data_IF_815443947773
#
_entry.id   IF_815443947773
#
_cell.length_a   1.000
_cell.length_b   1.000
_cell.length_c   1.000
_cell.angle_alpha   90.00
_cell.angle_beta   90.00
_cell.angle_gamma   90.00
#
_symmetry.space_group_name_H-M   'P 1'
#
loop_
_entity.id
_entity.type
_entity.pdbx_description
1 polymer ?
#
# COMPACT_ATOMS: atom_id res chain seq x y z
N UNK A 1 -6.23 -14.28 8.90
CA UNK A 1 -4.79 -13.07 8.26
C UNK A 1 -3.63 -14.22 8.20
N UNK A 2 -2.67 -14.58 9.01
CA UNK A 2 -1.99 -15.14 9.46
C UNK A 2 -1.69 -16.03 7.69
N UNK A 3 -2.76 -17.24 8.13
CA UNK A 3 -2.52 -18.18 7.23
C UNK A 3 -2.26 -17.93 5.70
N UNK A 4 -3.05 -16.48 5.23
CA UNK A 4 -3.30 -15.88 3.52
C UNK A 4 -1.58 -15.49 3.49
N UNK A 5 -0.75 -14.99 4.61
CA UNK A 5 0.16 -14.40 4.69
C UNK A 5 1.25 -15.70 4.51
N UNK A 6 1.10 -16.81 4.86
CA UNK A 6 2.29 -17.68 4.85
C UNK A 6 1.74 -18.44 3.60
N UNK A 7 0.68 -18.91 3.16
CA UNK A 7 0.55 -19.36 1.63
C UNK A 7 0.86 -18.25 0.72
N UNK A 8 1.19 -16.99 0.88
CA UNK A 8 1.81 -16.10 -0.29
C UNK A 8 2.98 -16.40 -0.17
N UNK A 9 3.83 -16.09 0.87
CA UNK A 9 5.02 -16.37 0.91
C UNK A 9 5.28 -17.67 0.53
N UNK A 10 4.72 -18.66 0.51
CA UNK A 10 5.05 -20.07 0.11
C UNK A 10 4.35 -19.90 -1.40
N UNK A 11 3.91 -19.30 -2.41
CA UNK A 11 3.77 -18.65 -3.68
C UNK A 11 4.80 -18.11 -4.12
N UNK A 12 5.59 -17.43 -3.50
CA UNK A 12 6.33 -16.52 -3.39
C UNK A 12 7.88 -17.05 -4.03
N UNK A 13 7.80 -18.19 -2.93
CA UNK A 13 9.54 -19.33 -2.56
C UNK A 13 9.19 -19.76 -3.54
N UNK A 14 8.29 -20.40 -4.86
CA UNK A 14 8.58 -20.89 -5.61
C UNK A 14 9.53 -20.36 -6.49
N UNK A 15 9.80 -19.23 -7.13
CA UNK A 15 10.14 -18.06 -7.95
C UNK A 15 11.18 -17.39 -7.53
N UNK A 16 11.18 -17.01 -6.12
CA UNK A 16 12.16 -16.15 -5.30
C UNK A 16 12.50 -16.43 -4.08
N UNK A 17 13.81 -16.06 -3.93
CA UNK A 17 14.47 -16.67 -2.86
C UNK A 17 13.97 -15.44 -1.47
N UNK A 18 13.17 -15.89 -0.40
CA UNK A 18 13.03 -15.48 0.53
C UNK A 18 13.96 -15.79 1.77
N UNK A 19 14.43 -15.07 1.97
CA UNK A 19 15.75 -15.21 3.63
C UNK A 19 15.01 -15.49 5.24
N UNK A 20 15.28 -16.61 5.57
CA UNK A 20 14.47 -17.35 6.71
C UNK A 20 14.34 -16.26 8.04
N UNK A 21 15.07 -15.96 7.67
CA UNK A 21 15.02 -14.29 9.11
C UNK A 21 13.55 -13.73 8.75
N UNK A 22 13.77 -12.86 7.09
CA UNK A 22 12.60 -12.29 6.42
C UNK A 22 10.91 -13.08 6.51
N UNK A 23 10.89 -14.27 6.34
CA UNK A 23 10.14 -15.66 6.60
C UNK A 23 9.75 -15.68 7.98
N UNK A 24 10.18 -15.41 8.83
CA UNK A 24 9.50 -15.81 9.99
C UNK A 24 9.80 -14.85 10.76
N UNK A 25 10.20 -13.49 10.38
CA UNK A 25 9.63 -11.92 11.11
C UNK A 25 8.29 -11.73 10.39
N UNK A 26 7.78 -11.91 9.32
CA UNK A 26 6.97 -11.47 8.32
C UNK A 26 5.62 -12.40 9.38
N UNK A 27 6.03 -13.79 9.27
CA UNK A 27 4.51 -14.72 10.30
C UNK A 27 5.07 -14.46 11.36
N UNK A 28 5.79 -13.01 12.23
CA UNK A 28 5.46 -13.05 13.64
C UNK A 28 6.07 -14.31 14.80
N UNK A 29 7.04 -15.12 13.98
CA UNK A 29 7.58 -15.85 14.70
C UNK A 29 8.69 -15.11 15.52
N UNK A 30 8.99 -14.22 15.11
CA UNK A 30 10.12 -12.82 15.79
C UNK A 30 9.19 -12.09 17.11
N UNK A 31 10.49 -12.31 18.43
CA UNK A 31 9.93 -11.39 19.70
C UNK A 31 10.55 -10.59 19.70
N UNK A 32 11.89 -10.24 19.13
CA UNK A 32 13.01 -9.06 19.11
C UNK A 32 12.41 -7.98 17.87
N UNK A 33 12.00 -7.86 17.50
CA UNK A 33 11.45 -7.15 16.50
C UNK A 33 11.10 -5.31 17.15
N UNK A 34 11.52 -4.52 16.94
CA UNK A 34 11.26 -3.07 17.39
C UNK A 34 11.13 -1.93 16.36
N UNK A 35 10.23 -0.88 16.39
CA UNK A 35 10.14 -0.19 15.78
C UNK A 35 11.28 0.96 15.80
N UNK A 36 11.77 0.72 14.74
CA UNK A 36 13.10 2.16 14.26
C UNK A 36 12.19 3.31 13.38
N UNK A 37 12.32 4.70 13.95
CA UNK A 37 11.74 5.28 13.31
C UNK A 37 12.73 6.62 12.66
N UNK A 38 12.66 6.51 11.56
CA UNK A 38 13.70 7.57 11.01
C UNK A 38 12.81 8.72 10.18
N UNK A 39 13.20 10.01 10.06
CA UNK A 39 12.32 11.14 9.55
C UNK A 39 13.24 11.43 8.01
N UNK A 40 12.25 11.33 7.24
CA UNK A 40 13.28 11.69 6.10
C UNK A 40 11.89 12.79 5.20
N UNK A 41 12.44 13.71 4.93
CA UNK A 41 11.80 15.48 4.36
C UNK A 41 10.29 15.29 5.36
N UNK A 42 9.12 14.95 4.81
CA UNK A 42 8.31 15.28 5.83
C UNK A 42 7.31 13.92 6.19
N UNK A 43 7.98 13.16 5.55
CA UNK A 43 8.10 11.98 6.66
C UNK A 43 8.26 10.92 7.69
N UNK A 44 7.89 10.53 8.87
CA UNK A 44 8.64 9.55 9.40
C UNK A 44 8.24 8.23 8.89
N UNK A 45 9.21 7.73 8.96
CA UNK A 45 9.51 6.17 8.29
C UNK A 45 9.26 5.30 10.02
N UNK A 46 8.47 4.33 9.69
CA UNK A 46 8.47 3.28 11.15
C UNK A 46 9.48 1.84 10.48
N UNK A 47 10.39 1.79 10.47
CA UNK A 47 11.12 0.17 9.96
C UNK A 47 11.42 -0.53 11.04
N UNK A 48 11.03 -1.69 11.03
CA UNK A 48 11.20 -2.87 11.58
C UNK A 48 12.93 -3.23 12.13
N UNK A 49 13.39 -2.89 13.15
CA UNK A 49 14.68 -3.51 13.46
C UNK A 49 14.56 -5.10 14.30
N UNK A 50 15.18 -5.65 14.04
CA UNK A 50 15.89 -6.95 14.51
C UNK A 50 17.16 -7.19 16.06
N UNK A 51 16.56 -6.95 16.99
CA UNK A 51 17.91 -6.50 17.91
C UNK A 51 18.62 -7.68 18.50
N UNK A 52 17.92 -9.04 18.16
CA UNK A 52 19.28 -10.09 17.99
C UNK A 52 20.39 -10.01 16.84
N UNK A 53 19.84 -9.58 15.59
CA UNK A 53 20.82 -9.55 14.74
C UNK A 53 21.45 -8.11 14.13
N UNK A 54 21.11 -7.32 14.78
CA UNK A 54 21.39 -6.02 15.25
C UNK A 54 20.94 -5.14 13.53
N UNK A 55 20.59 -5.06 12.86
CA UNK A 55 19.58 -4.72 11.74
C UNK A 55 18.15 -4.52 11.66
N UNK A 56 18.29 -4.07 9.92
CA UNK A 56 17.04 -3.74 9.87
C UNK A 56 15.74 -5.14 8.96
N UNK A 57 14.71 -4.60 8.55
CA UNK A 57 14.09 -5.53 7.59
C UNK A 57 13.73 -4.34 6.56
N UNK A 58 14.40 -4.66 5.50
CA UNK A 58 14.44 -3.39 4.64
C UNK A 58 13.82 -3.80 3.07
N UNK A 59 13.29 -2.67 2.49
CA UNK A 59 12.75 -3.45 0.82
C UNK A 59 13.05 -2.64 -0.27
N UNK A 60 13.45 -3.48 -1.35
CA UNK A 60 13.01 -2.86 -2.65
C UNK A 60 11.88 -3.54 -3.68
N UNK A 61 12.11 -2.99 -5.00
CA UNK A 61 11.27 -2.87 -6.09
C UNK A 61 11.90 -3.61 -6.79
N UNK A 62 11.33 -4.94 -7.35
CA UNK A 62 11.77 -5.92 -8.56
C UNK A 62 11.13 -5.68 -9.63
N UNK A 63 10.48 -4.67 -9.78
CA UNK A 63 9.82 -4.50 -11.06
C UNK A 63 10.48 -4.07 -12.28
N UNK A 64 10.84 -4.70 -13.85
CA UNK A 64 9.49 -5.07 -13.79
C UNK A 64 9.70 -6.87 -14.00
N UNK A 65 10.68 -7.46 -13.51
CA UNK A 65 10.78 -9.04 -12.92
C UNK A 65 9.95 -9.75 -11.75
N UNK A 66 9.03 -8.71 -11.70
CA UNK A 66 8.56 -8.76 -10.23
C UNK A 66 7.03 -7.65 -10.51
N UNK A 67 5.73 -8.58 -10.65
CA UNK A 67 4.26 -7.04 -10.56
C UNK A 67 3.51 -8.01 -9.41
N UNK A 68 3.86 -8.89 -8.52
CA UNK A 68 2.68 -9.61 -7.73
C UNK A 68 1.81 -8.00 -6.72
N UNK A 69 2.58 -7.63 -6.33
CA UNK A 69 1.85 -6.46 -5.74
C UNK A 69 0.78 -5.54 -6.71
N UNK A 70 1.03 -5.12 -7.82
CA UNK A 70 0.31 -5.09 -8.61
C UNK A 70 -1.06 -5.73 -9.29
N UNK A 71 -0.77 -7.11 -9.53
CA UNK A 71 -1.75 -8.14 -9.75
C UNK A 71 -2.02 -9.03 -8.41
N UNK A 72 -1.84 -8.87 -6.80
CA UNK A 72 -2.50 -9.23 -5.65
C UNK A 72 -3.03 -7.87 -5.16
N UNK A 73 -3.35 -7.17 -5.49
CA UNK A 73 -3.75 -5.91 -4.91
C UNK A 73 -5.45 -5.90 -4.71
N UNK A 74 -5.74 -5.80 -3.16
CA UNK A 74 -6.97 -6.16 -3.00
C UNK A 74 -8.19 -5.15 -3.26
N UNK A 75 -7.73 -3.48 -3.23
CA UNK A 75 -8.09 -2.52 -3.16
C UNK A 75 -7.42 -1.69 -4.10
N UNK A 76 -8.36 -0.59 -4.61
CA UNK A 76 -7.63 0.31 -5.59
C UNK A 76 -8.37 1.63 -4.75
N UNK A 77 -8.24 2.20 -3.92
CA UNK A 77 -8.82 3.13 -3.05
C UNK A 77 -8.56 5.13 -4.19
N UNK A 78 -9.46 5.80 -4.46
CA UNK A 78 -9.23 6.58 -5.40
C UNK A 78 -9.10 7.87 -4.49
N UNK A 79 -8.18 8.52 -4.72
CA UNK A 79 -8.28 9.82 -4.31
C UNK A 79 -9.14 10.85 -5.69
N UNK A 80 -9.81 12.13 -5.17
CA UNK A 80 -10.11 13.32 -5.96
C UNK A 80 -9.26 13.45 -7.41
N UNK A 81 -7.96 13.55 -6.85
CA UNK A 81 -6.86 14.21 -8.43
C UNK A 81 -7.14 12.90 -8.66
N UNK A 82 -7.29 11.28 -8.38
CA UNK A 82 -7.00 10.36 -8.93
C UNK A 82 -8.82 10.19 -9.98
N UNK A 83 -9.47 10.23 -9.30
CA UNK A 83 -10.70 10.75 -10.03
C UNK A 83 -10.84 11.23 -11.55
N UNK A 84 -10.40 12.51 -11.17
CA UNK A 84 -10.27 13.38 -12.52
C UNK A 84 -9.04 12.89 -13.48
N UNK A 85 -8.11 12.37 -12.76
CA UNK A 85 -6.88 12.01 -14.17
C UNK A 85 -7.32 10.59 -14.74
N UNK A 86 -7.62 9.74 -14.04
CA UNK A 86 -8.13 8.57 -14.90
C UNK A 86 -9.16 8.41 -15.88
N UNK A 87 -10.06 9.50 -15.13
CA UNK A 87 -11.39 9.46 -16.19
C UNK A 87 -10.72 10.14 -17.54
N UNK A 88 -9.66 11.20 -17.14
CA UNK A 88 -8.90 11.83 -18.58
C UNK A 88 -8.46 10.63 -19.07
N UNK A 89 -7.62 10.08 -18.96
CA UNK A 89 -6.84 8.73 -19.27
C UNK A 89 -7.81 7.85 -20.19
N UNK A 90 -9.04 7.35 -19.43
CA UNK A 90 -9.72 6.78 -19.98
C UNK A 90 -11.11 7.47 -21.02
N UNK A 91 -10.71 9.02 -21.24
CA UNK A 91 -11.40 9.42 -22.80
C UNK A 91 -12.86 9.76 -22.02
N UNK A 92 -13.33 9.58 -20.79
CA UNK A 92 -14.71 9.66 -20.08
C UNK A 92 -14.41 11.81 -20.91
N UNK A 93 -15.65 11.77 -20.80
CA UNK A 93 -16.15 12.89 -21.23
C UNK A 93 -16.71 14.04 -19.73
N UNK A 94 -17.01 13.23 -18.72
CA UNK A 94 -17.74 13.93 -17.58
C UNK A 94 -17.09 12.82 -16.60
N UNK A 95 -16.54 13.31 -15.20
CA UNK A 95 -15.98 12.86 -14.43
C UNK A 95 -16.76 12.11 -13.50
N UNK A 96 -18.26 12.42 -13.40
CA UNK A 96 -19.78 11.57 -12.73
C UNK A 96 -20.18 10.50 -13.71
N UNK A 97 -19.68 10.52 -15.05
CA UNK A 97 -19.72 9.09 -15.75
C UNK A 97 -18.91 7.81 -15.58
N UNK A 98 -17.74 8.67 -15.44
CA UNK A 98 -16.03 7.65 -15.03
C UNK A 98 -16.63 7.24 -13.59
N UNK A 99 -17.03 7.86 -12.58
CA UNK A 99 -17.60 7.54 -11.17
C UNK A 99 -18.85 6.24 -11.25
N UNK A 100 -20.03 6.55 -11.68
CA UNK A 100 -20.72 5.68 -12.00
C UNK A 100 -20.57 4.05 -12.79
N UNK A 101 -19.05 4.43 -13.68
CA UNK A 101 -19.20 3.00 -14.43
C UNK A 101 -18.18 2.32 -14.00
N UNK A 102 -17.10 3.16 -13.10
CA UNK A 102 -15.91 2.32 -13.35
C UNK A 102 -15.44 2.25 -11.54
N UNK A 103 -16.53 2.68 -10.58
CA UNK A 103 -15.91 2.97 -9.19
C UNK A 103 -16.82 2.21 -8.17
N UNK A 104 -16.68 1.50 -7.57
CA UNK A 104 -17.39 1.10 -5.90
C UNK A 104 -17.22 1.61 -4.72
N UNK A 105 -17.98 1.72 -4.19
CA UNK A 105 -18.07 2.14 -2.70
C UNK A 105 -17.91 1.45 -1.70
N UNK A 106 -17.12 0.90 -0.88
CA UNK A 106 -16.84 -0.05 0.01
C UNK A 106 -16.11 0.67 1.30
N UNK A 107 -16.84 -0.72 2.60
CA UNK A 107 -16.01 -0.31 3.45
C UNK A 107 -15.11 -1.54 4.21
N UNK A 108 -14.32 -0.82 4.74
CA UNK A 108 -13.57 -2.32 5.40
C UNK A 108 -13.10 -1.66 7.11
N UNK A 109 -12.65 -3.03 7.77
CA UNK A 109 -11.91 -2.83 8.81
C UNK A 109 -10.34 -3.16 8.25
N UNK A 110 -9.39 -2.03 8.39
CA UNK A 110 -8.19 -2.08 8.76
C UNK A 110 -7.73 -1.54 10.49
N UNK A 111 -6.26 -2.57 10.54
CA UNK A 111 -5.61 -2.51 12.03
C UNK A 111 -4.72 -1.09 11.77
N UNK A 112 -5.09 -0.19 12.82
CA UNK A 112 -4.51 1.14 12.27
C UNK A 112 -2.66 1.17 13.19
N UNK A 113 -2.01 1.82 12.78
CA UNK A 113 -0.85 1.64 13.62
C UNK A 113 -1.09 1.36 14.77
N UNK A 114 -1.78 1.56 15.62
CA UNK A 114 -1.33 0.79 17.40
C UNK A 114 -2.17 -0.23 17.75
N UNK A 115 -2.37 -1.00 16.07
CA UNK A 115 -3.34 -2.14 16.28
C UNK A 115 -5.00 -1.65 16.53
N UNK A 116 -5.13 -0.93 16.92
CA UNK A 116 -6.74 -0.28 16.92
C UNK A 116 -7.43 -0.39 15.17
N UNK A 117 -8.75 -0.77 15.64
CA UNK A 117 -9.77 -0.70 14.69
C UNK A 117 -9.73 0.74 13.52
N UNK A 118 -9.60 0.38 12.69
CA UNK A 118 -10.01 1.56 11.87
C UNK A 118 -10.75 1.26 10.22
N UNK A 119 -12.15 1.73 10.76
CA UNK A 119 -13.53 1.58 9.88
C UNK A 119 -13.12 2.83 8.64
N UNK A 120 -13.23 2.14 7.41
CA UNK A 120 -12.73 2.83 6.03
C UNK A 120 -13.52 2.89 5.16
N UNK A 121 -14.31 4.09 4.78
CA UNK A 121 -15.30 4.33 3.40
C UNK A 121 -14.33 4.61 2.13
N UNK A 122 -14.53 4.42 1.40
CA UNK A 122 -13.85 5.07 0.16
C UNK A 122 -14.40 4.43 -1.17
N UNK A 123 -14.27 5.56 -1.85
CA UNK A 123 -14.41 4.99 -3.43
C UNK A 123 -13.00 4.20 -3.70
N UNK A 124 -13.24 3.15 -4.66
CA UNK A 124 -12.33 2.68 -5.66
C UNK A 124 -12.69 2.14 -6.61
N UNK A 125 -11.44 2.41 -7.06
CA UNK A 125 -11.51 2.05 -9.04
C UNK A 125 -12.10 0.50 -8.91
N UNK A 126 -12.80 0.29 -9.77
CA UNK A 126 -12.88 -1.32 -10.21
C UNK A 126 -11.74 -2.32 -10.94
N UNK A 127 -11.21 -2.89 -10.62
CA UNK A 127 -10.27 -4.02 -11.04
C UNK A 127 -11.03 -4.74 -12.14
N UNK A 128 -12.08 -5.09 -12.45
CA UNK A 128 -12.50 -5.82 -13.91
C UNK A 128 -14.56 -5.12 -13.84
N UNK A 129 -14.93 -4.70 -15.34
CA UNK A 129 -15.82 -3.88 -15.34
C UNK A 129 -16.92 -4.37 -14.38
N UNK A 130 -17.12 -5.46 -14.10
CA UNK A 130 -18.28 -5.80 -13.55
C UNK A 130 -18.47 -6.70 -12.08
N UNK A 131 -16.88 -5.85 -10.96
CA UNK A 131 -16.62 -5.68 -10.05
C UNK A 131 -17.42 -5.32 -9.03
N UNK A 132 -18.23 -6.35 -8.16
CA UNK A 132 -18.98 -5.64 -6.89
C UNK A 132 -18.22 -5.40 -5.64
N UNK A 133 -19.10 -5.00 -4.64
CA UNK A 133 -19.01 -4.67 -3.32
C UNK A 133 -18.40 -5.79 -2.74
N UNK A 134 -18.61 -7.00 -2.87
CA UNK A 134 -18.62 -8.64 -2.08
C UNK A 134 -17.39 -9.22 -2.33
N UNK A 135 -16.55 -8.40 -3.83
CA UNK A 135 -15.64 -8.74 -4.33
C UNK A 135 -13.98 -7.94 -3.68
N UNK A 136 -14.46 -7.01 -2.94
CA UNK A 136 -13.31 -5.74 -2.18
C UNK A 136 -12.75 -6.65 -1.12
N UNK A 137 -11.12 -6.31 -1.45
CA UNK A 137 -10.25 -6.86 -0.61
C UNK A 137 -10.23 -8.25 -1.02
N UNK A 138 -10.54 -9.06 -2.17
CA UNK A 138 -10.22 -10.32 -2.46
C UNK A 138 -9.45 -10.44 -3.84
N UNK A 139 -8.55 -11.26 -3.99
CA UNK A 139 -7.92 -11.36 -4.93
C UNK A 139 -8.37 -11.02 -6.21
N UNK A 140 -8.51 -10.71 -7.14
CA UNK A 140 -9.10 -9.85 -8.48
C UNK A 140 -7.86 -9.19 -9.42
N UNK A 141 -7.70 -10.08 -10.65
CA UNK A 141 -6.74 -9.68 -11.96
C UNK A 141 -7.24 -7.97 -12.24
N UNK A 142 -6.65 -7.43 -12.03
CA UNK A 142 -6.60 -5.80 -12.81
C UNK A 142 -7.01 -5.94 -13.92
N UNK A 143 -8.10 -5.57 -14.11
CA UNK A 143 -7.96 -5.31 -16.05
C UNK A 143 -7.11 -4.55 -16.83
N UNK A 144 -6.41 -3.65 -15.99
CA UNK A 144 -5.49 -2.73 -16.84
C UNK A 144 -4.04 -3.47 -16.67
N UNK A 145 -3.78 -4.39 -16.50
CA UNK A 145 -2.45 -5.27 -16.20
C UNK A 145 -2.37 -6.16 -17.73
N UNK A 146 -1.13 -5.75 -18.19
CA UNK A 146 -1.29 -6.97 -19.61
C UNK A 146 -0.37 -8.43 -18.80
N UNK A 147 -0.22 -9.19 -19.66
CA UNK A 147 -0.03 -10.39 -19.24
C UNK A 147 2.07 -10.69 -18.87
N UNK A 148 2.44 -9.26 -19.16
CA UNK A 148 3.88 -9.02 -18.11
C UNK A 148 3.64 -8.38 -16.79
N UNK A 149 2.08 -7.51 -16.12
CA UNK A 149 2.04 -7.01 -15.95
C UNK A 149 2.06 -5.44 -15.46
N UNK A 150 2.38 -5.19 -16.86
CA UNK A 150 2.54 -3.47 -17.27
C UNK A 150 0.87 -3.26 -16.65
N UNK A 151 1.07 -1.71 -16.11
CA UNK A 151 0.03 -0.96 -16.24
C UNK A 151 -0.81 -0.16 -17.53
N UNK A 152 -1.27 -0.37 -18.32
CA UNK A 152 -2.00 0.44 -19.07
C UNK A 152 -2.54 2.15 -18.78
N UNK A 153 -2.89 1.73 -17.50
CA UNK A 153 -2.71 3.09 -16.94
C UNK A 153 -2.34 4.18 -16.29
N UNK A 154 -0.87 3.78 -16.66
CA UNK A 154 0.44 4.63 -16.18
C UNK A 154 0.88 5.74 -17.51
N UNK A 155 1.05 6.85 -17.20
CA UNK A 155 1.29 6.95 -15.28
C UNK A 155 0.16 7.74 -14.65
N UNK A 156 -0.94 7.45 -14.87
CA UNK A 156 -2.26 7.84 -14.84
C UNK A 156 -2.91 6.82 -13.39
N UNK A 157 -2.29 5.84 -13.20
CA UNK A 157 -2.67 4.69 -12.03
C UNK A 157 -2.95 5.29 -10.98
N UNK A 158 -3.66 5.11 -10.03
CA UNK A 158 -4.56 5.10 -8.68
C UNK A 158 -3.31 5.52 -7.91
N UNK A 159 -3.14 7.01 -7.33
CA UNK A 159 -2.20 6.86 -6.04
C UNK A 159 -1.79 6.40 -5.10
N UNK A 160 -2.91 5.27 -4.35
CA UNK A 160 -2.17 3.87 -3.72
C UNK A 160 -1.39 3.05 -4.61
N UNK A 161 -1.37 2.61 -5.89
CA UNK A 161 -0.52 1.80 -6.64
C UNK A 161 0.94 1.93 -6.20
N UNK A 162 0.84 3.45 -6.30
CA UNK A 162 2.74 3.85 -5.62
C UNK A 162 3.14 3.71 -4.71
N UNK A 163 2.37 3.34 -3.78
CA UNK A 163 2.51 3.32 -2.01
C UNK A 163 3.31 2.12 -2.14
N UNK A 164 2.76 1.37 -2.68
CA UNK A 164 3.35 -0.23 -2.51
C UNK A 164 4.97 -0.04 -1.77
N UNK A 165 5.32 -0.88 -1.17
CA UNK A 165 4.67 -1.50 0.17
C UNK A 165 4.06 -0.50 1.45
N UNK A 166 3.83 0.61 1.37
CA UNK A 166 4.00 1.22 2.30
C UNK A 166 2.43 1.57 2.65
N UNK A 167 1.84 1.44 3.73
CA UNK A 167 0.53 2.09 4.55
C UNK A 167 1.02 3.69 4.93
N UNK A 168 0.31 4.45 4.77
CA UNK A 168 0.70 5.77 5.18
C UNK A 168 -0.62 6.41 6.19
N UNK A 169 -0.89 7.28 7.12
CA UNK A 169 -1.21 8.01 8.00
C UNK A 169 -1.04 9.30 8.22
N UNK A 170 -1.50 10.01 9.33
CA UNK A 170 -1.27 10.99 9.58
C UNK A 170 -1.59 11.31 10.98
N UNK A 171 -0.45 11.85 11.65
CA UNK A 171 -0.60 11.91 13.20
C UNK A 171 -0.58 13.00 13.43
N UNK A 172 -1.10 13.84 14.88
CA UNK A 172 -1.19 15.46 15.03
C UNK A 172 0.31 15.51 16.20
N UNK A 173 1.58 15.57 15.94
CA UNK A 173 2.85 16.10 16.59
C UNK A 173 2.36 17.52 16.77
N UNK A 174 2.21 17.88 18.09
CA UNK A 174 2.31 19.63 18.72
C UNK A 174 1.80 20.11 17.86
N UNK A 175 0.38 19.55 17.69
CA UNK A 175 -0.64 20.26 16.60
C UNK A 175 -0.12 20.68 15.19
N UNK A 176 0.89 20.02 14.79
CA UNK A 176 1.11 19.82 13.41
C UNK A 176 1.06 18.43 13.02
N UNK A 177 0.33 18.51 11.12
CA UNK A 177 0.01 17.28 10.83
C UNK A 177 1.21 16.66 10.14
N UNK A 178 1.58 15.38 10.63
CA UNK A 178 2.67 14.97 10.41
C UNK A 178 2.44 13.77 9.65
N UNK A 179 2.94 12.97 8.49
CA UNK A 179 2.73 12.03 8.03
C UNK A 179 3.63 10.81 8.38
N UNK A 180 3.08 9.39 8.29
CA UNK A 180 4.10 8.53 9.27
C UNK A 180 3.76 7.40 7.59
N UNK A 181 4.81 6.41 8.04
CA UNK A 181 4.68 5.30 6.71
C UNK A 181 5.46 4.22 7.60
N UNK A 182 4.72 3.02 7.49
CA UNK A 182 5.43 1.94 8.13
C UNK A 182 4.91 0.34 6.43
N UNK A 183 5.33 -0.21 6.75
CA UNK A 183 5.62 -1.52 5.68
C UNK A 183 4.07 -2.56 5.89
N UNK A 184 3.51 -2.57 5.00
CA UNK A 184 2.56 -3.66 4.60
C UNK A 184 3.19 -4.97 4.47
N UNK A 185 2.95 -5.96 5.04
CA UNK A 185 3.79 -7.08 5.22
C UNK A 185 2.66 -8.54 4.38
N UNK A 186 2.12 -8.20 3.22
CA UNK A 186 1.17 -8.87 2.68
C UNK A 186 1.19 -10.26 2.21
N UNK A 187 2.71 -10.53 2.13
CA UNK A 187 2.93 -11.89 1.77
C UNK A 187 3.02 -11.70 0.30
N UNK A 188 2.89 -11.07 -0.60
CA UNK A 188 2.66 -10.56 -2.14
C UNK A 188 4.26 -10.02 -2.49
N UNK A 189 5.34 -9.74 -1.94
CA UNK A 189 6.53 -8.78 -2.26
C UNK A 189 7.79 -9.65 -1.96
N UNK A 190 8.15 -10.12 -2.61
CA UNK A 190 9.87 -11.33 -2.50
C UNK A 190 10.84 -9.65 -2.54
N UNK A 191 10.61 -8.56 -2.60
CA UNK A 191 12.00 -7.53 -1.84
C UNK A 191 11.81 -7.12 -0.78
N UNK A 192 11.53 -7.79 0.34
CA UNK A 192 12.06 -7.40 1.65
C UNK A 192 13.05 -8.55 1.71
N UNK A 193 14.45 -7.73 2.67
CA UNK A 193 15.45 -7.87 2.69
C UNK A 193 15.90 -7.81 4.19
N UNK A 194 17.14 -8.31 4.39
CA UNK A 194 17.76 -7.97 5.91
C UNK A 194 18.81 -7.50 5.98
N UNK A 195 18.88 -6.22 6.39
CA UNK A 195 20.46 -5.71 5.69
C UNK A 195 20.73 -4.93 7.47
N UNK A 196 22.28 -4.22 7.75
CA UNK A 196 22.35 -3.83 8.94
C UNK A 196 22.21 -2.55 9.13
N UNK A 197 22.62 -1.90 7.47
CA UNK A 197 22.45 -0.46 7.63
C UNK A 197 21.60 -0.05 7.07
N UNK A 198 20.75 0.93 7.58
CA UNK A 198 19.46 1.83 6.60
C UNK A 198 20.15 2.42 5.46
N UNK A 199 21.26 2.54 5.46
CA UNK A 199 22.05 3.59 4.32
C UNK A 199 21.88 3.22 3.06
N UNK A 200 21.31 1.25 2.66
CA UNK A 200 21.00 0.69 1.95
C UNK A 200 19.97 0.94 1.30
N UNK A 201 19.32 1.51 1.78
CA UNK A 201 17.41 2.42 1.41
C UNK A 201 16.90 3.67 1.26
N UNK A 202 18.44 4.44 1.66
CA UNK A 202 18.05 6.19 1.79
C UNK A 202 17.23 6.51 0.77
N UNK A 203 18.12 6.27 -0.48
CA UNK A 203 17.44 6.67 -2.32
C UNK A 203 16.07 6.47 -2.41
N UNK A 204 15.83 5.30 -1.64
CA UNK A 204 14.07 4.48 -1.76
C UNK A 204 13.19 5.18 -1.12
N UNK A 205 14.14 5.83 0.76
CA UNK A 205 12.87 6.61 1.04
C UNK A 205 12.94 8.24 0.70
N UNK A 206 13.97 8.60 0.63
CA UNK A 206 14.18 10.11 -0.65
C UNK A 206 12.93 9.89 -1.32
N UNK A 207 12.87 8.93 -2.08
CA UNK A 207 12.00 9.18 -3.41
C UNK A 207 10.49 8.66 -3.16
N UNK A 208 10.54 7.71 -1.79
CA UNK A 208 9.02 7.15 -1.29
C UNK A 208 8.14 8.72 -0.63
N UNK A 209 9.50 9.44 0.26
CA UNK A 209 8.45 10.55 0.97
C UNK A 209 8.13 11.34 0.49
N UNK A 210 7.90 11.69 -1.07
CA UNK A 210 7.30 12.62 -1.78
C UNK A 210 6.01 11.47 -1.92
N UNK A 211 6.55 10.84 -2.65
CA UNK A 211 4.95 9.82 -3.14
C UNK A 211 4.29 9.71 -2.11
N UNK A 212 4.30 9.31 -0.76
CA UNK A 212 3.78 8.49 0.47
C UNK A 212 2.76 10.24 0.82
N UNK A 213 3.75 11.29 1.25
CA UNK A 213 3.37 12.45 1.51
C UNK A 213 1.84 12.83 0.44
N UNK A 214 2.32 13.12 -1.12
CA UNK A 214 1.53 13.49 -1.65
C UNK A 214 0.11 12.68 -1.76
N UNK A 215 0.44 11.57 -1.78
CA UNK A 215 -0.92 10.34 -1.49
C UNK A 215 -2.15 10.92 -0.08
N UNK A 216 -0.86 10.99 0.96
CA UNK A 216 -1.68 10.78 2.69
C UNK A 216 -2.35 12.78 2.41
N UNK A 217 -1.46 13.54 1.99
CA UNK A 217 -2.73 14.32 2.08
C UNK A 217 -3.97 14.50 0.51
N UNK A 218 -3.58 13.87 -0.38
CA UNK A 218 -4.94 14.19 -1.05
C UNK A 218 -5.75 12.94 -0.51
N UNK A 219 -5.50 12.14 0.19
CA UNK A 219 -6.32 10.87 0.29
C UNK A 219 -6.96 11.22 2.24
N UNK A 220 -6.68 12.02 2.23
CA UNK A 220 -7.17 13.33 3.43
C UNK A 220 -7.90 14.18 3.04
N UNK A 221 -7.75 14.41 2.30
CA UNK A 221 -8.67 15.91 1.32
C UNK A 221 -10.04 15.14 0.63
N UNK A 222 -9.53 14.11 0.04
CA UNK A 222 -10.67 13.07 -0.17
C UNK A 222 -11.89 12.92 0.66
N UNK A 223 -11.54 12.70 2.12
CA UNK A 223 -12.10 11.96 3.02
C UNK A 223 -12.86 13.85 3.46
N UNK A 224 -12.17 15.18 3.15
CA UNK A 224 -13.06 16.09 3.48
C UNK A 224 -13.76 16.37 2.47
N UNK A 225 -13.41 16.45 1.07
CA UNK A 225 -14.63 16.05 0.47
C UNK A 225 -15.73 15.25 0.17
N UNK A 226 -15.94 14.23 1.28
CA UNK A 226 -17.21 13.51 1.03
C UNK A 226 -16.59 12.27 0.45
N UNK A 227 -15.69 12.44 -0.29
CA UNK A 227 -15.37 10.87 -1.44
C UNK A 227 -14.58 9.78 -0.74
N UNK A 228 -14.65 9.86 0.94
CA UNK A 228 -14.68 8.78 1.95
C UNK A 228 -14.99 9.14 3.37
N UNK A 229 -14.33 8.20 3.93
CA UNK A 229 -14.56 8.49 5.38
C UNK A 229 -13.66 7.46 6.42
N UNK A 230 -13.16 8.03 7.20
CA UNK A 230 -12.40 7.41 8.50
C UNK A 230 -13.07 7.34 9.88
N UNK A 231 -13.45 5.95 10.48
CA UNK A 231 -13.72 6.07 11.80
C UNK A 231 -12.92 5.23 12.49
N UNK A 232 -12.74 5.51 13.70
CA UNK A 232 -12.43 4.55 14.91
C UNK A 232 -13.21 3.56 15.08
N UNK A 233 -12.85 2.52 15.11
CA UNK A 233 -14.01 1.18 15.42
C UNK A 233 -13.73 0.95 17.01
N UNK A 234 -14.76 1.21 17.66
CA UNK A 234 -14.98 1.05 19.15
C UNK A 234 -15.55 -0.07 19.49
#
# INVERSE_FOLDING_TARGET
MLHKIEEGLDLLAKNWRIEPIIRDFVLGKRNDASDHQMKVKDVIFHIPYLTMENGYVLWKCYWPDCHNCCNRQGRLPLTSDDLITISKNLKYRKVSDFVNTETNITTWDEKGPSGNSVIMTMINLKRTETETEAEDGTYIRCRFLDEKGYCGLHPSRPGVCYLYPFSSWLENEKGKPRVHATYQFTGDCPGFYFAESIDEMMDILIQYSKIIYDYTMSSNRTTRENFGSLSMGF
#
